data_IF_379680360293
#
_entry.id   IF_379680360293
#
_cell.length_a   1.000
_cell.length_b   1.000
_cell.length_c   1.000
_cell.angle_alpha   90.00
_cell.angle_beta   90.00
_cell.angle_gamma   90.00
#
_symmetry.space_group_name_H-M   'P 1'
#
loop_
_entity.id
_entity.type
_entity.pdbx_description
1 polymer ?
#
# COMPACT_ATOMS: atom_id res chain seq x y z
N UNK A 1 21.80 -52.12 28.41
CA UNK A 1 22.39 -50.89 28.01
C UNK A 1 22.20 -50.72 26.99
N UNK A 2 21.80 -51.40 25.80
CA UNK A 2 21.87 -51.15 24.16
C UNK A 2 20.59 -50.48 23.37
N UNK A 3 19.55 -50.60 24.44
CA UNK A 3 18.02 -50.34 23.86
C UNK A 3 18.04 -49.11 23.94
N UNK A 4 18.15 -48.43 25.24
CA UNK A 4 18.15 -47.17 25.51
C UNK A 4 18.95 -46.14 24.55
N UNK A 5 20.16 -46.25 24.32
CA UNK A 5 21.09 -45.60 23.69
C UNK A 5 20.85 -45.62 22.59
N UNK A 6 19.91 -46.81 21.99
CA UNK A 6 19.50 -46.11 20.34
C UNK A 6 18.32 -45.99 20.35
N UNK A 7 17.12 -45.31 21.24
CA UNK A 7 15.55 -44.84 21.29
C UNK A 7 16.18 -43.39 21.06
N UNK A 8 17.13 -43.20 21.94
CA UNK A 8 17.68 -41.77 22.21
C UNK A 8 18.92 -41.43 21.21
N UNK A 9 19.28 -41.83 20.77
CA UNK A 9 19.90 -42.06 19.49
C UNK A 9 18.70 -41.49 18.24
N UNK A 10 17.94 -42.59 17.85
CA UNK A 10 16.66 -42.20 17.05
C UNK A 10 15.72 -40.88 17.47
N UNK A 11 15.54 -40.65 18.68
CA UNK A 11 14.79 -39.20 19.45
C UNK A 11 15.51 -38.35 18.74
N UNK A 12 17.18 -38.00 18.90
CA UNK A 12 17.67 -36.67 18.30
C UNK A 12 17.97 -36.61 17.02
N UNK A 13 18.42 -38.27 16.25
CA UNK A 13 18.14 -38.00 14.69
C UNK A 13 16.64 -37.05 14.48
N UNK A 14 15.69 -37.52 14.60
CA UNK A 14 14.05 -37.33 14.45
C UNK A 14 14.24 -35.77 15.20
N UNK A 15 14.51 -35.54 15.92
CA UNK A 15 14.85 -33.82 16.52
C UNK A 15 15.32 -32.90 15.52
N UNK A 16 16.91 -33.00 14.69
CA UNK A 16 17.58 -32.75 14.48
C UNK A 16 16.99 -32.98 12.90
N UNK A 17 16.27 -33.69 12.40
CA UNK A 17 15.68 -34.01 11.03
C UNK A 17 14.31 -32.92 11.13
N UNK A 18 13.49 -32.67 11.81
CA UNK A 18 12.76 -31.87 12.20
C UNK A 18 13.02 -30.62 12.02
N UNK A 19 14.11 -30.23 12.86
CA UNK A 19 15.09 -29.07 13.04
C UNK A 19 15.89 -28.35 12.08
N UNK A 20 16.03 -29.53 11.47
CA UNK A 20 16.16 -29.33 9.38
C UNK A 20 15.39 -28.61 8.95
N UNK A 21 14.88 -29.47 8.86
CA UNK A 21 13.45 -29.63 8.27
C UNK A 21 12.49 -27.89 8.19
N UNK A 22 12.74 -27.71 9.92
CA UNK A 22 11.84 -26.66 9.67
C UNK A 22 13.22 -25.29 9.85
N UNK A 23 14.30 -25.42 9.56
CA UNK A 23 14.88 -24.15 9.87
C UNK A 23 14.97 -23.60 8.31
N UNK A 24 14.61 -24.18 6.60
CA UNK A 24 14.42 -23.64 5.65
C UNK A 24 13.64 -23.07 5.51
N UNK A 25 12.49 -23.47 5.87
CA UNK A 25 11.04 -22.68 5.98
C UNK A 25 10.87 -21.42 6.91
N UNK A 26 11.96 -21.25 7.33
CA UNK A 26 11.35 -19.86 8.44
C UNK A 26 12.51 -18.73 7.75
N UNK A 27 13.28 -18.68 6.66
CA UNK A 27 13.82 -18.03 5.86
C UNK A 27 13.12 -17.20 4.75
N UNK A 28 12.16 -17.05 4.87
CA UNK A 28 11.47 -15.84 3.97
C UNK A 28 13.27 -14.73 3.49
N UNK A 29 13.46 -15.16 2.77
CA UNK A 29 14.48 -14.13 1.54
C UNK A 29 13.65 -13.33 1.01
N UNK A 30 13.37 -11.82 1.74
CA UNK A 30 13.20 -10.72 1.12
C UNK A 30 14.10 -10.48 -0.44
N UNK A 31 12.93 -10.81 -1.57
CA UNK A 31 13.49 -10.29 -2.60
C UNK A 31 12.77 -9.36 -3.37
N UNK A 32 14.07 -8.27 -3.55
CA UNK A 32 14.08 -7.11 -3.57
C UNK A 32 13.85 -7.36 -5.28
N UNK A 33 12.79 -6.33 -5.67
CA UNK A 33 12.70 -5.92 -6.75
C UNK A 33 12.69 -4.60 -7.26
N UNK A 34 13.52 -4.51 -8.14
CA UNK A 34 13.82 -2.53 -8.75
C UNK A 34 13.46 -2.76 -10.05
N UNK A 35 12.15 -2.06 -10.12
CA UNK A 35 11.37 -1.68 -11.51
C UNK A 35 12.70 -0.54 -12.08
N UNK A 36 12.99 -1.43 -13.53
CA UNK A 36 13.39 -0.78 -14.53
C UNK A 36 12.88 0.39 -15.71
N UNK A 37 14.37 1.44 -14.60
CA UNK A 37 14.00 2.69 -14.89
C UNK A 37 13.54 3.30 -16.54
N UNK A 38 13.71 2.33 -17.42
CA UNK A 38 13.37 2.56 -18.70
C UNK A 38 11.51 2.63 -19.56
N UNK A 39 10.68 2.25 -18.66
CA UNK A 39 9.52 2.19 -18.92
C UNK A 39 8.33 2.62 -19.40
N UNK A 40 9.22 4.51 -19.52
CA UNK A 40 8.36 5.08 -20.71
C UNK A 40 9.32 6.44 -21.00
N UNK A 41 9.96 5.76 -21.84
CA UNK A 41 10.86 6.77 -22.02
C UNK A 41 9.96 7.51 -23.71
N UNK A 42 8.44 7.23 -24.01
CA UNK A 42 7.52 7.73 -24.59
C UNK A 42 6.21 7.99 -24.25
N UNK A 43 5.46 8.98 -23.88
CA UNK A 43 4.03 9.57 -24.55
C UNK A 43 3.37 9.07 -22.51
N UNK A 44 3.29 10.14 -22.39
CA UNK A 44 3.04 11.06 -21.44
C UNK A 44 1.14 11.05 -21.53
N UNK A 45 0.07 10.12 -20.70
CA UNK A 45 -1.29 10.80 -20.19
C UNK A 45 -1.71 9.03 -20.00
N UNK A 46 -2.68 9.12 -19.09
CA UNK A 46 -3.32 8.03 -18.20
C UNK A 46 -4.17 7.36 -19.09
N UNK A 47 -5.84 7.14 -18.76
CA UNK A 47 -5.52 5.71 -17.54
C UNK A 47 -4.62 4.58 -16.98
N UNK A 48 -4.76 3.55 -16.64
CA UNK A 48 -3.55 2.71 -16.97
C UNK A 48 -4.41 1.50 -17.47
N UNK A 49 -5.58 1.59 -18.09
CA UNK A 49 -6.47 0.54 -18.92
C UNK A 49 -5.98 0.63 -20.78
N UNK A 50 -5.21 1.87 -20.91
CA UNK A 50 -4.76 2.33 -22.31
C UNK A 50 -3.12 2.62 -22.17
N UNK A 51 -2.48 2.60 -21.16
CA UNK A 51 -1.25 2.57 -21.43
C UNK A 51 -0.35 1.47 -22.01
N UNK A 52 -0.78 0.09 -21.87
CA UNK A 52 -0.34 -1.02 -22.55
C UNK A 52 -1.58 -1.80 -23.42
N UNK A 53 -1.14 -2.20 -24.07
CA UNK A 53 -2.00 -3.12 -24.91
C UNK A 53 -1.98 -4.37 -24.49
N UNK A 54 -2.96 -5.27 -24.41
CA UNK A 54 -3.10 -6.42 -24.04
C UNK A 54 -1.75 -7.65 -24.15
N UNK A 55 -1.32 -7.78 -25.41
CA UNK A 55 -0.51 -8.34 -26.25
C UNK A 55 0.78 -7.90 -25.11
N UNK A 56 1.09 -6.81 -24.67
CA UNK A 56 2.13 -6.49 -24.44
C UNK A 56 2.29 -6.55 -22.62
N UNK A 57 1.47 -7.19 -22.58
CA UNK A 57 1.20 -7.04 -20.44
C UNK A 57 2.18 -8.08 -20.04
N UNK A 58 2.39 -9.33 -20.87
CA UNK A 58 3.24 -10.01 -20.11
C UNK A 58 4.81 -10.18 -20.50
N UNK A 59 4.95 -9.65 -21.16
CA UNK A 59 6.45 -9.33 -21.68
C UNK A 59 7.00 -8.20 -20.45
N UNK A 60 6.21 -7.12 -20.52
CA UNK A 60 6.67 -5.68 -19.47
C UNK A 60 6.18 -6.06 -18.03
N UNK A 61 5.47 -7.35 -17.57
CA UNK A 61 5.92 -8.19 -16.01
C UNK A 61 6.65 -8.66 -16.26
N UNK A 62 6.94 -9.82 -17.43
CA UNK A 62 8.32 -10.21 -17.39
C UNK A 62 9.83 -9.58 -17.33
N UNK A 63 9.58 -8.06 -17.70
CA UNK A 63 10.79 -7.64 -17.83
C UNK A 63 10.67 -6.93 -16.12
N UNK A 64 9.62 -7.18 -15.91
CA UNK A 64 9.72 -6.39 -14.04
C UNK A 64 10.37 -7.51 -13.07
N UNK A 65 10.34 -9.09 -13.64
CA UNK A 65 10.33 -10.07 -13.17
C UNK A 65 9.50 -10.30 -12.16
N UNK A 66 8.03 -10.03 -12.54
CA UNK A 66 6.58 -11.05 -12.51
C UNK A 66 6.31 -11.52 -13.83
N UNK A 67 4.95 -12.36 -13.65
CA UNK A 67 4.14 -12.81 -14.31
C UNK A 67 2.90 -11.72 -14.31
N UNK A 68 2.43 -11.54 -15.55
CA UNK A 68 0.54 -10.85 -15.78
C UNK A 68 -0.49 -11.54 -14.49
N UNK A 69 -0.83 -10.43 -14.12
CA UNK A 69 -2.11 -10.88 -13.62
C UNK A 69 -3.03 -11.40 -14.36
N UNK A 70 -3.68 -12.48 -14.02
CA UNK A 70 -4.75 -12.67 -14.93
C UNK A 70 -5.82 -12.20 -14.97
N UNK A 71 -6.30 -12.34 -16.64
CA UNK A 71 -7.18 -11.58 -16.88
C UNK A 71 -8.47 -12.18 -16.43
N UNK A 72 -9.45 -10.88 -15.28
CA UNK A 72 -10.60 -11.93 -15.59
C UNK A 72 -11.67 -11.02 -16.57
N UNK A 73 -12.45 -11.81 -16.87
CA UNK A 73 -13.68 -11.58 -17.52
C UNK A 73 -15.28 -10.25 -17.25
N UNK A 74 -15.16 -10.79 -15.79
CA UNK A 74 -15.87 -10.01 -14.91
C UNK A 74 -15.81 -8.91 -14.15
N UNK A 75 -14.19 -8.70 -14.01
CA UNK A 75 -13.34 -7.42 -13.52
C UNK A 75 -12.66 -6.97 -13.84
N UNK A 76 -11.94 -5.30 -13.69
CA UNK A 76 -10.88 -5.43 -13.80
C UNK A 76 -10.21 -5.02 -12.87
N UNK A 77 -9.01 -5.63 -12.64
CA UNK A 77 -8.16 -5.50 -11.09
C UNK A 77 -8.16 -4.06 -10.88
N UNK A 78 -8.76 -3.53 -9.68
CA UNK A 78 -8.53 -2.21 -9.08
C UNK A 78 -7.75 -2.12 -8.36
N UNK A 79 -6.83 -0.20 -8.07
CA UNK A 79 -5.83 0.14 -7.27
C UNK A 79 -6.85 1.33 -6.34
N UNK A 80 -6.66 0.79 -4.81
CA UNK A 80 -7.19 1.78 -3.69
C UNK A 80 -6.02 2.03 -3.37
N UNK A 81 -6.02 3.62 -3.07
CA UNK A 81 -4.94 4.42 -2.33
C UNK A 81 -5.30 4.80 -0.97
N UNK A 82 -5.10 4.20 0.30
CA UNK A 82 -5.49 4.35 1.15
C UNK A 82 -3.91 5.19 2.55
N UNK A 83 -4.77 5.99 2.56
CA UNK A 83 -3.85 7.08 3.68
C UNK A 83 -4.83 7.54 4.24
N UNK A 84 -3.86 8.27 5.49
CA UNK A 84 -4.34 9.03 6.53
C UNK A 84 -4.26 10.38 6.33
N UNK A 85 -5.05 11.57 6.22
CA UNK A 85 -4.88 13.02 6.09
C UNK A 85 -4.81 13.46 7.40
N UNK A 86 -4.13 14.65 7.62
CA UNK A 86 -4.21 15.27 9.17
C UNK A 86 -4.31 16.83 8.90
N UNK A 87 -3.35 17.13 8.40
CA UNK A 87 -3.35 18.61 8.17
C UNK A 87 -2.98 19.11 6.45
N UNK A 88 -2.29 18.26 5.98
CA UNK A 88 -1.38 18.21 4.71
C UNK A 88 -2.33 18.49 3.11
N UNK A 89 -2.89 19.50 3.10
CA UNK A 89 -4.00 19.48 2.10
C UNK A 89 -3.07 19.77 0.70
N UNK A 90 -2.20 20.38 0.65
CA UNK A 90 -0.45 20.37 -0.32
C UNK A 90 -0.96 19.50 -0.70
N UNK A 91 -0.30 18.13 0.14
CA UNK A 91 0.51 16.80 0.01
C UNK A 91 -0.64 16.27 -0.76
N UNK A 92 -2.42 16.31 -0.33
CA UNK A 92 -3.52 15.67 -0.52
C UNK A 92 -3.22 16.45 -2.53
N UNK A 93 -3.45 17.71 -2.80
CA UNK A 93 -3.56 18.10 -4.08
C UNK A 93 -2.52 17.22 -4.80
N UNK A 94 -0.97 17.29 -4.29
CA UNK A 94 -0.35 16.89 -5.58
C UNK A 94 -0.38 15.16 -5.53
N UNK A 95 -0.64 14.33 -4.81
CA UNK A 95 -1.29 13.32 -4.80
C UNK A 95 -1.95 12.73 -5.46
N UNK A 96 -3.61 13.67 -5.53
CA UNK A 96 -4.60 13.15 -6.15
C UNK A 96 -4.34 13.53 -7.76
N UNK A 97 -3.59 14.90 -8.18
CA UNK A 97 -3.01 15.23 -9.54
C UNK A 97 -2.23 14.29 -9.68
N UNK A 98 -1.29 13.84 -9.10
CA UNK A 98 -0.22 12.78 -9.72
C UNK A 98 -0.87 11.13 -10.03
N UNK A 99 -1.67 10.87 -9.08
CA UNK A 99 -1.75 9.37 -9.08
C UNK A 99 -3.53 9.04 -10.05
N UNK A 100 -4.33 10.10 -9.80
CA UNK A 100 -5.81 10.11 -10.06
C UNK A 100 -5.77 9.05 -11.86
N UNK A 101 -4.73 9.13 -12.80
CA UNK A 101 -5.17 8.52 -13.55
C UNK A 101 -4.81 6.85 -13.74
N UNK A 102 -3.95 6.57 -12.48
CA UNK A 102 -3.67 5.15 -12.37
C UNK A 102 -4.34 4.74 -11.16
N UNK A 103 -4.95 5.13 -10.12
CA UNK A 103 -5.86 4.79 -8.84
C UNK A 103 -7.39 4.66 -9.32
N UNK A 104 -7.84 3.89 -8.66
CA UNK A 104 -9.55 3.91 -9.29
C UNK A 104 -10.29 4.75 -7.77
N UNK A 105 -9.86 4.50 -6.65
CA UNK A 105 -10.23 4.85 -5.09
C UNK A 105 -9.27 5.70 -4.68
N UNK A 106 -9.28 6.66 -4.27
CA UNK A 106 -8.18 7.38 -3.16
C UNK A 106 -9.07 6.96 -1.29
N UNK A 107 -9.14 6.26 -1.18
CA UNK A 107 -9.51 6.09 0.21
C UNK A 107 -9.09 6.88 1.42
N UNK A 108 -9.60 7.98 1.84
CA UNK A 108 -9.27 9.47 2.90
C UNK A 108 -10.01 8.94 3.87
N UNK A 109 -8.97 8.48 5.46
CA UNK A 109 -9.51 8.77 6.61
C UNK A 109 -8.71 9.98 6.92
N UNK A 110 -9.99 10.71 7.37
CA UNK A 110 -9.07 12.18 9.01
C UNK A 110 -9.80 11.48 10.20
N UNK A 111 -9.33 12.28 11.39
CA UNK A 111 -10.11 12.67 12.71
C UNK A 111 -10.09 14.10 12.92
N UNK A 112 -11.35 14.48 14.00
CA UNK A 112 -11.18 15.84 14.86
C UNK A 112 -10.31 15.98 16.23
N UNK A 113 -8.79 14.74 15.78
CA UNK A 113 -8.13 14.83 17.05
C UNK A 113 -6.81 14.53 16.42
N UNK A 114 -5.50 14.95 16.71
CA UNK A 114 -4.61 14.62 16.61
C UNK A 114 -3.88 13.10 17.10
N UNK A 115 -3.11 12.23 16.56
CA UNK A 115 -2.46 11.15 16.95
C UNK A 115 -2.12 11.17 18.74
N UNK A 116 -1.92 12.59 19.57
CA UNK A 116 -1.88 12.77 20.68
C UNK A 116 -3.10 13.51 21.39
N UNK A 117 -3.93 13.58 20.73
CA UNK A 117 -5.27 13.67 21.64
C UNK A 117 -5.91 14.85 21.54
N UNK A 118 -5.15 15.84 20.61
CA UNK A 118 -5.13 17.67 20.59
C UNK A 118 -6.40 17.96 19.55
N UNK A 119 -7.48 18.68 19.91
CA UNK A 119 -8.64 18.54 19.07
C UNK A 119 -8.03 19.22 17.36
N UNK A 120 -8.46 19.07 16.62
CA UNK A 120 -8.30 18.92 15.04
C UNK A 120 -9.53 19.89 14.56
N UNK A 121 -9.36 20.15 13.34
CA UNK A 121 -10.31 20.26 12.15
C UNK A 121 -10.25 18.91 11.46
N UNK A 122 -11.14 18.40 10.77
CA UNK A 122 -11.65 17.72 9.83
C UNK A 122 -11.77 18.37 8.54
N UNK A 123 -10.01 18.42 8.18
CA UNK A 123 -9.42 19.66 6.95
C UNK A 123 -10.37 18.85 5.36
N UNK A 124 -10.31 17.98 4.86
CA UNK A 124 -10.59 17.67 4.05
C UNK A 124 -12.39 17.83 3.81
N UNK A 125 -13.02 17.33 4.88
CA UNK A 125 -14.44 18.01 5.37
C UNK A 125 -14.54 19.36 5.14
N UNK A 126 -13.71 20.16 5.94
CA UNK A 126 -14.17 21.45 5.57
C UNK A 126 -13.57 22.43 4.36
N UNK A 127 -13.23 21.84 3.81
CA UNK A 127 -12.50 22.30 2.62
C UNK A 127 -13.00 21.41 1.40
N UNK A 128 -14.19 20.49 1.50
CA UNK A 128 -14.47 19.15 0.18
C UNK A 128 -15.20 20.49 -1.24
N UNK A 129 -15.67 21.51 -0.42
CA UNK A 129 -16.07 22.31 -2.08
C UNK A 129 -15.52 23.18 -2.98
N UNK A 130 -13.80 22.56 -2.35
CA UNK A 130 -12.18 23.34 -2.65
C UNK A 130 -12.24 22.97 -3.86
N UNK A 131 -12.18 23.93 -5.26
CA UNK A 131 -11.76 23.17 -6.86
C UNK A 131 -10.92 22.69 -6.87
N UNK A 132 -9.88 22.89 -5.74
CA UNK A 132 -8.59 21.73 -5.65
C UNK A 132 -8.73 20.05 -5.35
N UNK A 133 -9.91 19.77 -5.16
CA UNK A 133 -10.34 18.67 -4.47
C UNK A 133 -11.94 17.95 -5.40
N UNK A 134 -12.80 19.05 -5.73
CA UNK A 134 -13.86 18.54 -6.79
C UNK A 134 -13.58 18.16 -7.40
N UNK A 135 -12.33 17.55 -8.58
CA UNK A 135 -12.48 17.25 -9.44
C UNK A 135 -12.13 15.57 -9.40
N UNK A 136 -12.06 15.42 -8.02
CA UNK A 136 -11.43 13.69 -7.72
C UNK A 136 -12.67 13.37 -6.66
N UNK A 137 -13.83 13.84 -6.41
CA UNK A 137 -14.62 13.16 -6.01
C UNK A 137 -15.30 12.34 -6.21
N UNK A 138 -15.64 11.96 -7.35
CA UNK A 138 -16.12 10.67 -7.78
C UNK A 138 -14.92 9.20 -7.55
N UNK A 139 -13.93 9.84 -7.44
CA UNK A 139 -13.08 9.04 -6.96
C UNK A 139 -12.30 9.02 -4.69
N UNK A 140 -12.96 9.57 -4.91
CA UNK A 140 -12.30 9.60 -3.36
C UNK A 140 -14.14 9.27 -2.35
N UNK A 141 -13.68 7.99 -1.42
CA UNK A 141 -14.02 7.40 -0.73
C UNK A 141 -13.51 8.13 0.65
N UNK A 142 -14.06 9.29 1.33
CA UNK A 142 -13.85 9.44 2.57
C UNK A 142 -14.59 9.61 3.67
N UNK A 143 -13.73 8.96 4.77
CA UNK A 143 -14.34 9.00 6.31
C UNK A 143 -13.38 9.77 7.38
N UNK A 144 -14.38 10.40 7.83
CA UNK A 144 -13.91 11.07 9.25
C UNK A 144 -14.37 10.59 10.35
N UNK A 145 -13.53 9.60 11.22
CA UNK A 145 -13.43 8.66 12.67
C UNK A 145 -13.16 9.84 14.03
N UNK A 146 -14.03 8.91 14.59
CA UNK A 146 -13.07 9.41 16.14
C UNK A 146 -12.50 8.58 16.74
N UNK A 147 -11.49 9.09 16.94
CA UNK A 147 -10.50 8.70 17.88
C UNK A 147 -10.83 8.07 19.56
N UNK A 148 -10.36 6.48 19.62
CA UNK A 148 -11.61 5.79 20.81
C UNK A 148 -10.79 6.58 21.60
N UNK A 149 -9.93 7.90 21.68
CA UNK A 149 -9.40 8.39 23.13
C UNK A 149 -8.76 7.72 24.10
N UNK A 150 -8.59 8.41 25.48
CA UNK A 150 -7.38 7.92 26.53
C UNK A 150 -7.84 6.81 27.16
N UNK A 151 -8.99 6.39 27.33
CA UNK A 151 -9.85 5.04 27.81
C UNK A 151 -9.02 4.33 27.29
N UNK A 152 -8.94 4.03 25.68
CA UNK A 152 -8.02 3.24 24.75
C UNK A 152 -6.81 3.04 24.97
N UNK A 153 -6.33 4.00 24.58
CA UNK A 153 -4.55 4.09 25.30
C UNK A 153 -4.03 5.49 25.64
N UNK A 154 -3.10 5.23 25.95
CA UNK A 154 -2.56 7.16 26.30
C UNK A 154 -0.95 7.47 25.24
N UNK A 155 -0.95 5.80 24.19
CA UNK A 155 0.62 6.15 23.59
C UNK A 155 -0.05 6.49 22.09
N UNK A 156 0.69 7.59 21.85
CA UNK A 156 0.49 7.98 20.23
C UNK A 156 0.15 6.57 19.24
N UNK A 157 1.27 5.97 19.32
CA UNK A 157 1.18 4.85 18.19
C UNK A 157 0.00 3.79 18.42
N UNK A 158 -0.49 3.69 19.31
CA UNK A 158 -1.64 2.79 19.33
C UNK A 158 -2.77 3.79 18.80
N UNK A 159 -2.77 4.92 18.94
CA UNK A 159 -4.12 5.64 18.36
C UNK A 159 -3.67 5.48 16.56
N UNK A 160 -2.32 6.34 16.63
CA UNK A 160 -2.16 5.45 14.81
C UNK A 160 -2.56 4.37 14.62
N UNK A 161 -1.97 3.19 14.70
CA UNK A 161 -2.35 1.80 14.68
C UNK A 161 -4.32 1.80 14.76
N UNK A 162 -4.80 2.39 15.44
CA UNK A 162 -6.23 2.45 15.08
C UNK A 162 -6.70 2.73 13.99
N UNK A 163 -6.40 4.38 13.78
CA UNK A 163 -6.52 5.07 12.78
C UNK A 163 -6.24 4.15 11.05
N UNK A 164 -5.13 3.74 11.20
CA UNK A 164 -4.31 2.94 10.24
C UNK A 164 -5.32 1.49 9.43
N UNK A 165 -5.94 0.95 10.94
CA UNK A 165 -6.48 -0.39 10.79
C UNK A 165 -8.25 0.56 10.25
N UNK A 166 -8.50 1.62 10.46
CA UNK A 166 -10.11 2.90 9.79
C UNK A 166 -9.77 2.52 9.18
N UNK A 167 -8.49 2.49 8.01
CA UNK A 167 -8.53 2.79 6.98
C UNK A 167 -9.07 2.01 5.48
N UNK A 168 -9.10 0.09 6.47
CA UNK A 168 -9.90 -0.98 5.71
C UNK A 168 -11.45 -1.07 6.66
N UNK A 169 -11.57 -1.19 8.08
CA UNK A 169 -12.50 -1.22 8.82
C UNK A 169 -13.24 -0.70 8.93
N UNK A 170 -13.16 0.78 8.72
CA UNK A 170 -14.70 1.79 8.83
C UNK A 170 -14.80 2.10 7.60
N UNK A 171 -14.10 1.92 6.89
CA UNK A 171 -14.45 2.65 5.10
C UNK A 171 -15.07 1.47 4.31
N UNK A 172 -14.14 0.64 3.69
CA UNK A 172 -15.05 -0.48 3.27
C UNK A 172 -16.32 -1.36 3.44
N UNK A 173 -16.89 -1.19 4.89
CA UNK A 173 -18.05 -2.11 5.48
C UNK A 173 -19.23 -0.96 4.91
N UNK A 174 -19.23 0.87 4.51
CA UNK A 174 -20.01 1.84 4.44
C UNK A 174 -20.16 1.78 2.66
N UNK A 175 -19.28 1.01 2.26
CA UNK A 175 -19.36 1.39 1.01
C UNK A 175 -20.94 0.95 -0.16
N UNK A 176 -21.91 1.47 -0.22
CA UNK A 176 -22.79 0.93 -0.53
C UNK A 176 -22.77 0.44 -2.36
N UNK A 177 -22.04 1.83 -3.17
CA UNK A 177 -22.11 1.61 -4.25
C UNK A 177 -21.23 0.75 -4.96
N UNK A 178 -22.11 -0.81 -5.24
CA UNK A 178 -21.36 -1.86 -5.99
C UNK A 178 -20.37 -1.71 -6.94
N UNK A 179 -19.95 -1.03 -7.47
CA UNK A 179 -19.06 -0.61 -8.16
C UNK A 179 -17.73 -0.31 -7.76
N UNK A 180 -17.60 0.57 -5.99
CA UNK A 180 -16.75 0.91 -5.76
C UNK A 180 -16.02 -0.08 -4.80
N UNK A 181 -16.94 -1.27 -4.78
CA UNK A 181 -16.83 -2.66 -4.14
C UNK A 181 -15.52 -3.02 -4.18
N UNK A 182 -13.88 -3.14 -3.14
CA UNK A 182 -13.20 -4.09 -3.84
C UNK A 182 -13.31 -6.09 -3.86
N UNK A 183 -12.89 -5.90 -5.16
CA UNK A 183 -12.73 -7.60 -5.33
C UNK A 183 -11.52 -8.36 -4.64
N UNK A 184 -11.32 -9.33 -4.41
CA UNK A 184 -9.86 -10.59 -4.38
C UNK A 184 -9.39 -10.04 -5.48
N UNK A 185 -8.02 -9.85 -5.53
CA UNK A 185 -7.39 -9.95 -6.29
C UNK A 185 -6.87 -8.27 -6.52
N UNK A 186 -7.77 -7.32 -6.42
CA UNK A 186 -7.25 -5.95 -6.04
C UNK A 186 -6.44 -5.39 -5.81
N UNK A 187 -6.29 -4.41 -5.69
CA UNK A 187 -4.80 -3.70 -5.23
C UNK A 187 -5.38 -2.84 -3.95
N UNK A 188 -4.58 -2.86 -2.57
CA UNK A 188 -4.63 -2.00 -1.56
C UNK A 188 -3.59 -1.75 -1.30
N UNK A 189 -3.14 -0.18 -1.29
CA UNK A 189 -1.90 0.32 -1.15
C UNK A 189 -2.33 1.10 -0.26
N UNK A 190 -1.53 1.23 0.95
CA UNK A 190 -1.19 1.68 1.87
C UNK A 190 -0.04 2.59 2.62
N UNK A 191 0.03 3.75 2.67
CA UNK A 191 0.71 4.69 2.88
C UNK A 191 0.31 5.87 3.37
N UNK A 192 1.92 6.64 3.61
CA UNK A 192 1.59 8.14 4.33
C UNK A 192 1.27 9.21 3.16
N UNK A 193 0.88 10.29 3.64
CA UNK A 193 0.42 11.23 2.58
C UNK A 193 1.23 11.58 1.55
N UNK A 194 2.89 11.98 1.98
CA UNK A 194 4.52 12.29 1.82
C UNK A 194 4.38 10.92 0.66
N UNK A 195 4.21 9.78 1.38
CA UNK A 195 5.23 9.12 0.08
C UNK A 195 3.96 8.88 -0.79
N UNK A 196 4.83 9.57 -2.05
CA UNK A 196 4.03 9.34 -3.33
C UNK A 196 4.59 8.61 -4.26
N UNK A 197 3.93 7.02 -4.41
CA UNK A 197 4.38 6.28 -5.14
C UNK A 197 4.46 6.92 -6.91
N UNK A 198 5.83 6.26 -7.57
CA UNK A 198 5.50 6.42 -9.26
C UNK A 198 4.37 5.81 -10.37
N UNK A 199 4.08 6.64 -10.56
CA UNK A 199 2.48 6.26 -11.78
C UNK A 199 3.32 4.19 -12.13
N UNK A 200 4.64 4.62 -12.35
CA UNK A 200 4.99 3.08 -13.08
C UNK A 200 4.58 2.09 -12.17
N UNK A 201 4.88 2.71 -10.86
CA UNK A 201 4.56 1.21 -9.74
C UNK A 201 2.92 1.26 -9.86
N UNK A 202 2.46 1.76 -9.81
CA UNK A 202 1.10 1.90 -10.07
C UNK A 202 0.51 1.19 -10.85
N UNK A 203 0.96 0.75 -12.48
CA UNK A 203 1.24 -0.31 -13.44
C UNK A 203 1.45 -1.25 -12.82
N UNK A 204 2.52 -1.27 -12.40
CA UNK A 204 2.98 -2.78 -12.03
C UNK A 204 2.08 -3.65 -11.50
N UNK A 205 1.42 -3.02 -9.98
CA UNK A 205 0.77 -3.33 -9.61
C UNK A 205 -0.49 -3.66 -9.63
N UNK A 206 -0.90 -2.70 -10.47
CA UNK A 206 -2.53 -3.54 -11.73
C UNK A 206 -2.23 -4.61 -12.44
N UNK A 207 -0.85 -4.17 -13.24
CA UNK A 207 -1.21 -5.49 -14.63
C UNK A 207 -0.34 -7.01 -14.00
N UNK A 208 1.03 -7.27 -13.23
CA UNK A 208 1.28 -7.80 -12.74
C UNK A 208 1.01 -8.53 -11.13
N UNK A 209 1.46 -10.20 -11.34
CA UNK A 209 0.80 -10.81 -10.44
C UNK A 209 2.69 -10.61 -9.41
N UNK A 210 1.47 -9.97 -8.26
CA UNK A 210 3.47 -9.91 -7.63
C UNK A 210 2.62 -10.71 -6.10
N UNK A 211 3.86 -10.94 -4.88
CA UNK A 211 3.22 -11.70 -3.78
C UNK A 211 2.12 -11.08 -3.07
N UNK A 212 1.44 -11.85 -2.35
CA UNK A 212 0.26 -11.14 -1.16
C UNK A 212 0.30 -9.72 -0.46
N UNK A 213 1.80 -9.97 0.27
CA UNK A 213 2.30 -8.31 0.18
C UNK A 213 3.73 -8.48 0.13
N UNK A 214 4.17 -6.77 -0.50
CA UNK A 214 5.66 -6.20 -0.59
C UNK A 214 5.23 -5.14 0.00
N UNK A 215 6.63 -4.29 -0.26
CA UNK A 215 6.98 -3.45 0.27
C UNK A 215 7.15 -2.35 -0.80
N UNK A 216 6.96 -1.29 -0.75
CA UNK A 216 7.74 -0.22 -2.06
C UNK A 216 8.48 0.48 -1.20
N UNK A 217 9.49 0.71 -2.10
CA UNK A 217 11.15 1.51 -1.12
C UNK A 217 10.80 2.60 -2.25
N UNK A 218 10.79 3.96 -1.84
CA UNK A 218 10.53 5.30 -1.96
C UNK A 218 12.32 5.67 -1.61
N UNK A 219 12.16 7.23 -2.44
CA UNK A 219 13.65 7.76 -2.34
C UNK A 219 13.35 8.84 -1.22
N UNK A 220 14.14 8.77 -0.17
CA UNK A 220 13.68 10.11 0.85
C UNK A 220 13.74 11.34 0.35
N UNK A 221 13.53 12.41 0.90
CA UNK A 221 13.78 13.60 0.66
C UNK A 221 13.72 14.29 1.73
N UNK A 222 14.77 15.46 2.41
CA UNK A 222 14.13 16.57 3.61
C UNK A 222 13.89 18.07 2.68
N UNK A 223 13.15 18.33 3.73
CA UNK A 223 11.82 19.52 3.46
C UNK A 223 11.41 19.77 2.09
N UNK A 224 11.80 18.94 0.84
CA UNK A 224 11.73 19.47 -0.63
C UNK A 224 12.43 18.41 -1.76
N UNK A 225 11.93 18.76 -2.46
CA UNK A 225 12.86 17.94 -3.73
C UNK A 225 13.66 17.96 -4.17
N UNK A 226 14.48 18.88 -3.86
CA UNK A 226 15.77 19.86 -3.88
C UNK A 226 16.71 18.73 -3.31
N UNK A 227 16.27 17.99 -1.87
CA UNK A 227 17.08 18.18 -0.62
C UNK A 227 16.78 16.33 -1.26
N UNK A 228 17.53 14.99 -1.91
CA UNK A 228 17.28 14.28 -1.75
C UNK A 228 18.47 13.56 -0.62
N UNK A 229 18.18 12.96 -0.01
CA UNK A 229 18.63 12.27 1.45
C UNK A 229 20.17 11.14 0.42
N UNK A 230 20.73 11.44 1.46
CA UNK A 230 22.54 10.54 1.03
C UNK A 230 22.70 9.73 2.02
N UNK A 231 22.73 8.35 1.62
CA UNK A 231 22.99 7.80 2.79
C UNK A 231 22.38 6.21 2.71
N UNK A 232 21.95 5.43 3.40
CA UNK A 232 21.14 4.32 3.24
C UNK A 232 19.90 5.35 3.55
N UNK A 233 18.88 4.28 2.74
CA UNK A 233 17.96 4.95 2.54
C UNK A 233 16.95 4.31 3.80
N UNK A 234 16.07 5.78 4.38
CA UNK A 234 15.05 4.65 5.13
C UNK A 234 14.43 3.15 5.39
N UNK A 235 14.57 2.64 6.62
CA UNK A 235 14.18 1.24 6.42
C UNK A 235 12.89 1.16 6.71
N UNK A 236 11.65 1.90 7.37
CA UNK A 236 10.40 1.60 7.86
C UNK A 236 9.30 2.85 7.90
N UNK A 237 8.40 2.76 7.11
CA UNK A 237 7.67 1.69 6.52
C UNK A 237 7.74 2.34 4.99
N UNK A 238 8.11 2.07 4.17
CA UNK A 238 7.36 2.59 2.86
C UNK A 238 6.61 1.55 2.19
N UNK A 239 5.61 2.39 2.06
CA UNK A 239 4.02 1.69 1.37
C UNK A 239 3.49 0.37 1.29
#
# INVERSE_FOLDING_TARGET
>A
MKLRTRILLAAVFALLLTYLIILPASRHKNQYYRLKPDLYRSQSIGPSGRLLLPDRIETFCWEQGFTAFPKSESHERKVYDLFLLSTELDWLEIRLHTLSPYVDFFVIVESRTTFTGLPKPAYLEEHWDDPRFTPFHNKIIHRVVEDPGAEFSRQTWDHEDWMRNALFLQTFPEISEPWQMPHLGDVLLVSDIDEVPKPETLVVLRKCAFPERLTLRSHFYYYSFQWRHRGDQWPHPQA
#
